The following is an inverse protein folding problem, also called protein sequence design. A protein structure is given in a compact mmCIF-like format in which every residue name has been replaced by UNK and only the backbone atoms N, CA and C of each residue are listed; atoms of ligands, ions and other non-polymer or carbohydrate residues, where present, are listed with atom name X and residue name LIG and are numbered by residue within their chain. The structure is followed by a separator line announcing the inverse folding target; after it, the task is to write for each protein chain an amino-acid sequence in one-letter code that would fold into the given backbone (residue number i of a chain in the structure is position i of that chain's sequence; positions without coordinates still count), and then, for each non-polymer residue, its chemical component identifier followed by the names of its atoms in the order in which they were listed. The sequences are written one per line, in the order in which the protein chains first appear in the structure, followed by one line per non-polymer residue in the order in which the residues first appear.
data_IF_923507723912
#
_entry.id   IF_923507723912
#
_cell.length_a   1.000
_cell.length_b   1.000
_cell.length_c   1.000
_cell.angle_alpha   90.00
_cell.angle_beta   90.00
_cell.angle_gamma   90.00
#
_symmetry.space_group_name_H-M   'P 1'
#
loop_
_entity.id
_entity.type
_entity.pdbx_description
1 polymer ?
#
# COMPACT_ATOMS: atom_id res chain seq x y z
N UNK A 1 0.34 -38.90 21.79
CA UNK A 1 -0.86 -38.79 21.41
C UNK A 1 -1.06 -37.49 20.38
N UNK A 2 -2.12 -37.41 19.28
CA UNK A 2 -1.83 -36.25 18.67
C UNK A 2 -3.74 -36.14 19.04
N UNK A 3 -4.15 -34.57 19.57
CA UNK A 3 -5.20 -34.12 19.14
C UNK A 3 -4.83 -32.92 18.13
N UNK A 4 -5.47 -32.91 16.80
CA UNK A 4 -5.69 -32.06 16.00
C UNK A 4 -7.36 -31.32 16.69
N UNK A 5 -6.89 -30.08 16.76
CA UNK A 5 -8.14 -28.99 17.06
C UNK A 5 -8.13 -28.48 15.20
N UNK A 6 -9.29 -29.07 14.58
CA UNK A 6 -8.77 -28.48 12.82
C UNK A 6 -9.42 -27.09 12.54
N UNK A 7 -9.12 -26.08 11.19
CA UNK A 7 -9.08 -24.62 11.14
C UNK A 7 -10.23 -24.54 10.75
N UNK A 8 -11.63 -25.27 11.00
CA UNK A 8 -12.96 -25.46 10.37
C UNK A 8 -13.94 -25.05 11.59
N UNK A 9 -13.53 -24.68 13.12
CA UNK A 9 -14.05 -24.33 13.78
C UNK A 9 -14.17 -22.86 14.54
N UNK A 10 -13.62 -21.95 13.68
CA UNK A 10 -13.10 -20.65 14.05
C UNK A 10 -13.87 -19.67 13.37
N UNK A 11 -15.09 -19.88 12.38
CA UNK A 11 -15.47 -19.07 11.70
C UNK A 11 -17.36 -18.93 11.52
N UNK A 12 -17.76 -19.18 13.33
CA UNK A 12 -19.41 -19.00 13.63
C UNK A 12 -19.33 -18.61 14.14
N UNK A 13 -19.06 -17.29 14.77
CA UNK A 13 -19.23 -16.80 16.24
C UNK A 13 -18.87 -15.06 16.43
N UNK A 14 -19.39 -14.82 14.77
CA UNK A 14 -19.46 -12.68 15.16
C UNK A 14 -20.14 -12.30 14.38
N UNK A 15 -21.62 -13.05 14.13
CA UNK A 15 -22.56 -12.39 13.37
C UNK A 15 -23.78 -12.51 14.35
N UNK A 16 -23.71 -11.34 15.43
CA UNK A 16 -25.17 -11.08 16.41
C UNK A 16 -24.79 -10.51 17.30
N UNK A 17 -25.14 -9.21 16.75
CA UNK A 17 -25.58 -7.74 17.83
C UNK A 17 -25.43 -6.79 17.56
N UNK A 18 -26.50 -5.99 16.94
CA UNK A 18 -28.27 -5.95 17.22
C UNK A 18 -28.66 -5.29 16.17
N UNK A 19 -29.91 -5.67 15.40
CA UNK A 19 -30.67 -5.29 15.02
C UNK A 19 -32.38 -6.20 15.26
N UNK A 20 -32.94 -5.34 16.21
CA UNK A 20 -34.57 -5.58 16.37
C UNK A 20 -35.22 -4.41 15.76
N UNK A 21 -36.14 -5.08 14.81
CA UNK A 21 -36.64 -4.58 14.14
C UNK A 21 -37.84 -5.60 12.77
N UNK A 22 -38.68 -6.05 13.62
CA UNK A 22 -39.17 -7.04 12.35
C UNK A 22 -40.27 -6.39 11.43
N UNK A 23 -40.48 -6.51 10.19
CA UNK A 23 -41.52 -6.56 9.67
C UNK A 23 -41.57 -7.56 8.39
N UNK A 24 -42.37 -8.59 8.23
CA UNK A 24 -42.35 -9.63 7.21
C UNK A 24 -43.20 -9.23 6.28
N UNK A 25 -43.37 -9.23 5.03
CA UNK A 25 -44.44 -9.85 4.23
C UNK A 25 -43.90 -10.61 2.70
N UNK A 26 -44.37 -11.49 2.60
CA UNK A 26 -44.73 -12.64 1.51
C UNK A 26 -43.96 -11.96 -0.01
N UNK A 27 -43.55 -12.90 -0.83
CA UNK A 27 -43.51 -12.90 -1.97
C UNK A 27 -44.82 -13.11 -2.85
N UNK A 28 -44.94 -12.36 -3.92
CA UNK A 28 -45.59 -12.52 -4.93
C UNK A 28 -45.62 -12.38 -6.30
N UNK A 29 -45.24 -13.46 -6.77
CA UNK A 29 -44.90 -13.38 -7.98
C UNK A 29 -46.27 -13.47 -9.27
N UNK A 30 -45.79 -11.88 -9.76
CA UNK A 30 -46.55 -11.31 -10.80
C UNK A 30 -46.56 -10.01 -11.22
N UNK A 31 -46.02 -9.79 -12.52
CA UNK A 31 -46.08 -8.51 -12.81
C UNK A 31 -44.66 -8.53 -13.99
N UNK A 32 -44.41 -9.13 -14.63
CA UNK A 32 -43.46 -8.89 -15.75
C UNK A 32 -44.04 -7.37 -16.18
N UNK A 33 -43.45 -6.40 -16.42
CA UNK A 33 -44.11 -5.24 -17.97
C UNK A 33 -44.93 -4.32 -16.17
N UNK A 34 -43.79 -3.24 -16.47
CA UNK A 34 -44.25 -1.77 -16.12
C UNK A 34 -43.46 -1.40 -15.11
N UNK A 35 -41.70 -1.21 -15.35
CA UNK A 35 -41.00 0.12 -14.63
C UNK A 35 -39.87 0.40 -15.68
N UNK A 36 -40.09 1.46 -16.17
CA UNK A 36 -39.12 2.35 -16.60
C UNK A 36 -39.28 3.21 -15.63
N UNK A 37 -38.34 2.98 -14.50
CA UNK A 37 -38.95 3.71 -13.32
C UNK A 37 -37.13 4.48 -13.69
N UNK A 38 -37.79 5.90 -13.16
CA UNK A 38 -36.63 6.95 -13.10
C UNK A 38 -35.55 6.70 -12.40
N UNK A 39 -34.54 6.79 -12.99
CA UNK A 39 -33.04 7.10 -12.85
C UNK A 39 -32.80 7.83 -12.46
N UNK A 40 -33.07 8.23 -10.98
CA UNK A 40 -32.88 9.13 -9.91
C UNK A 40 -31.47 8.90 -9.94
N UNK A 41 -30.96 10.16 -10.56
CA UNK A 41 -29.02 10.64 -10.52
C UNK A 41 -29.25 10.54 -9.27
N UNK A 42 -28.38 9.49 -8.64
CA UNK A 42 -27.69 9.48 -7.79
C UNK A 42 -26.82 10.06 -7.77
N UNK A 43 -26.77 11.06 -6.09
CA UNK A 43 -25.29 12.00 -6.37
C UNK A 43 -24.25 11.59 -6.44
N UNK A 44 -23.08 12.03 -7.61
CA UNK A 44 -22.30 11.61 -7.82
C UNK A 44 -21.10 11.95 -6.96
N UNK A 45 -20.21 11.10 -6.20
CA UNK A 45 -19.20 11.50 -5.74
C UNK A 45 -17.94 11.82 -6.44
N UNK A 46 -17.58 13.16 -5.97
CA UNK A 46 -16.77 14.00 -6.47
C UNK A 46 -15.56 14.04 -5.92
N UNK A 47 -14.22 13.68 -5.84
CA UNK A 47 -13.24 14.12 -5.48
C UNK A 47 -12.46 15.70 -5.73
N UNK A 48 -12.27 16.41 -4.25
CA UNK A 48 -11.85 17.96 -5.04
C UNK A 48 -10.58 17.99 -5.02
N UNK A 49 -9.40 17.71 -5.45
CA UNK A 49 -8.12 18.21 -5.40
C UNK A 49 -7.59 19.77 -5.01
N UNK A 50 -6.96 19.92 -3.80
CA UNK A 50 -6.42 21.38 -3.48
C UNK A 50 -4.67 21.28 -4.32
N UNK A 51 -4.48 22.22 -4.53
CA UNK A 51 -3.24 22.34 -5.05
C UNK A 51 -2.20 21.51 -4.63
N UNK A 52 -1.34 20.86 -5.22
CA UNK A 52 -0.46 20.21 -5.37
C UNK A 52 0.86 19.90 -6.08
N UNK A 53 2.28 20.09 -5.51
CA UNK A 53 3.25 19.60 -6.28
C UNK A 53 3.36 18.82 -7.39
N UNK A 54 3.34 19.64 -8.81
CA UNK A 54 3.33 18.88 -9.76
C UNK A 54 4.00 19.57 -11.08
N UNK A 55 6.03 19.82 -10.46
CA UNK A 55 6.23 20.32 -11.43
C UNK A 55 6.77 19.98 -12.73
N UNK A 56 7.20 20.37 -13.37
CA UNK A 56 7.75 20.48 -14.64
C UNK A 56 8.33 18.87 -14.93
N UNK A 57 9.75 18.77 -13.95
CA UNK A 57 10.43 17.68 -13.87
C UNK A 57 9.47 16.54 -13.39
N UNK A 58 8.51 16.15 -12.42
CA UNK A 58 7.51 15.52 -12.84
C UNK A 58 6.72 15.27 -14.29
N UNK A 59 6.52 15.88 -14.48
CA UNK A 59 5.50 15.38 -15.72
C UNK A 59 6.79 15.34 -17.05
N UNK A 60 8.00 14.75 -16.76
CA UNK A 60 8.61 14.07 -17.70
C UNK A 60 8.59 12.98 -17.42
N UNK A 61 7.94 12.29 -16.40
CA UNK A 61 7.61 10.93 -16.13
C UNK A 61 6.41 10.21 -15.66
N UNK A 62 5.28 11.04 -15.84
CA UNK A 62 4.16 10.76 -15.36
C UNK A 62 2.91 12.04 -16.05
N UNK A 63 1.99 11.51 -16.22
CA UNK A 63 0.51 12.33 -17.20
C UNK A 63 -0.98 12.33 -15.77
N UNK A 64 -1.05 13.40 -16.09
CA UNK A 64 -2.29 13.33 -15.09
C UNK A 64 -3.42 12.49 -16.04
N UNK A 65 -4.34 11.91 -15.43
CA UNK A 65 -5.85 11.11 -15.98
C UNK A 65 -6.88 11.86 -15.34
N UNK A 66 -7.49 12.67 -15.18
CA UNK A 66 -8.62 13.06 -14.22
C UNK A 66 -9.84 12.73 -14.54
N UNK A 67 -9.90 11.79 -15.48
CA UNK A 67 -11.05 10.76 -16.43
C UNK A 67 -10.83 9.50 -15.56
N UNK A 68 -9.55 8.97 -15.54
CA UNK A 68 -9.44 7.59 -14.43
C UNK A 68 -9.32 8.06 -12.82
N UNK A 69 -9.06 9.05 -12.79
CA UNK A 69 -9.49 9.25 -11.21
C UNK A 69 -10.70 9.84 -10.37
N UNK A 70 -11.77 9.72 -11.39
CA UNK A 70 -13.13 10.36 -11.32
C UNK A 70 -13.52 8.52 -11.84
N UNK A 71 -13.28 7.80 -12.27
CA UNK A 71 -13.57 6.20 -12.51
C UNK A 71 -13.29 5.44 -11.07
N UNK A 72 -11.99 5.81 -10.62
CA UNK A 72 -11.51 5.31 -9.50
C UNK A 72 -12.29 5.47 -8.19
N UNK A 73 -12.92 7.23 -7.96
CA UNK A 73 -13.88 7.51 -7.40
C UNK A 73 -14.98 7.19 -7.13
N UNK A 74 -15.69 7.04 -8.63
CA UNK A 74 -17.02 6.49 -8.61
C UNK A 74 -17.15 4.75 -8.03
N UNK A 75 -15.77 3.98 -8.41
CA UNK A 75 -15.83 2.63 -8.22
C UNK A 75 -16.19 2.43 -6.64
N UNK A 76 -14.68 3.67 -6.21
CA UNK A 76 -14.69 3.37 -4.74
C UNK A 76 -16.04 3.53 -3.96
N UNK A 77 -16.85 4.60 -4.39
CA UNK A 77 -18.52 4.94 -4.10
C UNK A 77 -19.02 3.66 -4.08
N UNK A 78 -19.48 2.89 -5.20
CA UNK A 78 -19.63 1.68 -5.20
C UNK A 78 -19.29 0.56 -4.21
N UNK A 79 -18.93 0.51 -3.88
CA UNK A 79 -17.60 -0.48 -2.97
C UNK A 79 -17.24 0.01 -1.50
N UNK A 80 -17.74 0.96 -1.24
CA UNK A 80 -17.63 1.27 -0.44
C UNK A 80 -19.08 2.14 0.85
N UNK A 81 -19.49 1.61 1.50
CA UNK A 81 -20.44 2.38 2.26
C UNK A 81 -20.69 3.69 2.27
N UNK A 82 -21.48 4.49 2.40
CA UNK A 82 -21.86 6.04 2.56
C UNK A 82 -20.96 6.64 3.68
N UNK A 83 -20.75 6.23 4.64
CA UNK A 83 -20.69 6.17 6.13
C UNK A 83 -19.33 6.04 6.04
N UNK A 84 -18.73 5.39 5.07
CA UNK A 84 -17.16 5.46 5.14
C UNK A 84 -16.08 6.10 4.07
N UNK A 85 -17.00 7.19 3.02
CA UNK A 85 -16.46 7.75 2.13
C UNK A 85 -15.37 8.39 2.94
N UNK A 86 -14.24 8.12 2.34
CA UNK A 86 -12.88 9.43 3.00
C UNK A 86 -12.33 9.93 1.98
N UNK A 87 -11.70 10.44 2.01
CA UNK A 87 -10.71 11.09 0.66
C UNK A 87 -9.44 10.75 0.70
N UNK A 88 -8.98 10.62 2.14
CA UNK A 88 -7.38 9.87 2.41
C UNK A 88 -7.89 8.48 2.22
N UNK A 89 -8.93 7.48 2.88
CA UNK A 89 -8.82 6.28 2.51
C UNK A 89 -8.64 6.15 0.90
N UNK A 90 -9.40 6.93 0.34
CA UNK A 90 -9.65 6.68 -0.91
C UNK A 90 -7.98 6.84 -1.72
N UNK A 91 -7.40 7.63 -1.47
CA UNK A 91 -6.21 8.11 -1.77
C UNK A 91 -5.11 7.35 -1.20
N UNK A 92 -4.81 6.55 0.00
CA UNK A 92 -3.94 5.98 0.90
C UNK A 92 -4.43 4.90 1.09
N UNK A 93 -5.25 4.10 0.40
CA UNK A 93 -5.48 2.57 0.44
C UNK A 93 -6.00 2.40 -1.13
N UNK A 94 -6.94 2.81 -1.20
CA UNK A 94 -7.78 2.09 -2.68
C UNK A 94 -6.87 2.69 -3.59
N UNK A 95 -6.42 3.57 -3.67
CA UNK A 95 -5.49 4.35 -5.54
C UNK A 95 -4.33 3.29 -5.35
N UNK A 96 -3.48 2.91 -4.86
CA UNK A 96 -2.31 2.01 -3.94
C UNK A 96 -2.67 0.61 -4.45
N UNK A 97 -3.81 -0.17 -3.84
CA UNK A 97 -4.77 -1.28 -4.21
C UNK A 97 -4.81 -1.50 -5.65
N UNK A 98 -5.52 -0.29 -6.27
CA UNK A 98 -5.21 -0.07 -7.49
C UNK A 98 -4.23 -0.51 -8.51
N UNK A 99 -3.48 0.36 -8.42
CA UNK A 99 -2.05 0.72 -9.37
C UNK A 99 -1.42 -0.73 -9.29
N UNK A 100 -1.34 -0.85 -7.64
CA UNK A 100 -0.48 -2.13 -7.76
C UNK A 100 -1.36 -3.46 -8.23
N UNK A 101 -2.71 -3.85 -8.01
CA UNK A 101 -3.03 -4.77 -8.80
C UNK A 101 -3.11 -4.69 -10.18
N UNK A 102 -3.08 -3.81 -11.06
CA UNK A 102 -2.30 -3.22 -12.64
C UNK A 102 -0.75 -3.77 -12.57
N UNK A 103 -0.14 -3.06 -12.25
CA UNK A 103 1.54 -2.93 -12.34
C UNK A 103 1.87 -4.74 -11.87
N UNK A 104 1.56 -5.77 -11.00
CA UNK A 104 1.51 -6.90 -10.61
C UNK A 104 1.42 -7.83 -12.03
N UNK A 105 0.63 -7.24 -12.60
CA UNK A 105 0.23 -8.05 -13.69
C UNK A 105 1.27 -8.28 -15.06
N UNK A 106 1.80 -9.13 -15.52
CA UNK A 106 2.60 -8.91 -16.83
C UNK A 106 1.94 -7.81 -17.77
N UNK A 107 2.87 -7.52 -18.30
CA UNK A 107 2.76 -6.25 -19.46
C UNK A 107 4.03 -6.60 -20.36
N UNK A 108 3.85 -6.18 -21.77
CA UNK A 108 4.61 -5.63 -22.70
C UNK A 108 5.98 -4.44 -21.99
N UNK A 109 6.76 -4.34 -22.98
CA UNK A 109 7.44 -2.87 -22.98
C UNK A 109 6.72 -1.63 -23.14
N UNK A 110 7.08 -0.88 -22.91
CA UNK A 110 6.42 0.48 -23.39
C UNK A 110 4.58 1.05 -23.01
N UNK A 111 4.26 0.13 -21.97
CA UNK A 111 3.23 -0.15 -21.43
C UNK A 111 2.56 1.75 -21.24
N UNK A 112 1.90 1.97 -21.96
CA UNK A 112 0.85 3.48 -21.87
C UNK A 112 0.59 4.13 -20.54
N UNK A 113 0.05 2.70 -19.71
CA UNK A 113 -0.51 3.25 -18.32
C UNK A 113 0.04 3.25 -17.21
N UNK A 114 1.52 3.51 -17.40
CA UNK A 114 2.94 3.20 -16.54
C UNK A 114 3.04 4.94 -16.06
N UNK A 115 2.66 5.68 -17.01
CA UNK A 115 2.73 7.53 -16.37
C UNK A 115 1.50 8.07 -15.69
N UNK A 116 0.24 7.22 -16.14
CA UNK A 116 -0.73 7.80 -14.85
C UNK A 116 -0.89 7.19 -13.92
N UNK A 117 -0.43 5.60 -13.74
CA UNK A 117 -0.54 5.09 -12.55
C UNK A 117 0.65 5.68 -11.57
N UNK A 118 2.05 6.44 -12.12
CA UNK A 118 2.83 6.67 -11.29
C UNK A 118 2.69 7.78 -10.48
N UNK A 119 1.53 8.87 -11.33
CA UNK A 119 1.05 9.80 -11.15
C UNK A 119 0.06 9.66 -10.07
N UNK A 120 -1.19 8.91 -10.37
CA UNK A 120 -1.99 8.33 -8.96
C UNK A 120 -0.95 8.32 -7.61
N UNK A 121 -0.09 7.20 -7.73
CA UNK A 121 1.38 7.19 -6.33
C UNK A 121 1.69 8.17 -6.37
N UNK A 122 1.99 9.15 -6.93
CA UNK A 122 2.45 10.70 -6.48
C UNK A 122 1.23 10.93 -5.14
N UNK A 123 0.10 11.33 -6.45
CA UNK A 123 -0.88 11.91 -5.44
C UNK A 123 -1.17 11.12 -4.07
N UNK A 124 -1.17 9.70 -3.96
CA UNK A 124 -1.19 8.94 -3.01
C UNK A 124 -0.54 9.21 -1.81
N UNK A 125 0.82 9.19 -2.37
CA UNK A 125 2.17 9.56 -1.42
C UNK A 125 1.82 11.21 -0.88
N UNK A 126 1.76 12.13 -1.64
CA UNK A 126 1.62 13.39 -1.14
C UNK A 126 0.62 13.92 -0.21
N UNK A 127 -0.80 13.45 -0.40
CA UNK A 127 -1.63 13.56 0.40
C UNK A 127 -1.83 12.67 1.62
N UNK A 128 -1.17 11.26 1.47
CA UNK A 128 -0.93 10.61 2.64
C UNK A 128 0.19 11.26 3.76
N UNK A 129 1.13 12.00 3.41
CA UNK A 129 2.09 12.57 3.83
C UNK A 129 1.43 13.98 4.39
N UNK A 130 0.42 15.03 3.86
CA UNK A 130 -0.06 16.37 4.58
C UNK A 130 -1.32 15.13 5.41
N UNK A 131 -1.73 14.38 4.85
CA UNK A 131 -2.92 14.03 6.16
C UNK A 131 -2.15 13.39 7.33
N UNK A 132 -0.96 12.43 7.24
CA UNK A 132 -0.12 12.18 8.75
C UNK A 132 0.31 13.48 9.37
N UNK A 133 1.34 14.63 8.95
CA UNK A 133 1.35 16.01 9.08
C UNK A 133 0.09 16.45 10.00
N UNK A 134 -0.75 16.74 9.44
CA UNK A 134 -2.53 17.39 10.10
C UNK A 134 -2.72 16.60 11.31
N UNK A 135 -2.30 14.86 11.46
CA UNK A 135 -3.02 14.20 12.21
C UNK A 135 -2.15 14.61 13.92
N UNK A 136 -1.02 14.96 13.04
CA UNK A 136 0.27 14.87 14.54
C UNK A 136 -0.54 16.35 15.15
N UNK A 137 -0.24 17.56 14.44
CA UNK A 137 -0.69 18.54 14.58
C UNK A 137 -1.91 18.74 15.71
N UNK A 138 -3.16 17.92 15.36
CA UNK A 138 -4.39 17.85 15.69
C UNK A 138 -4.19 17.03 17.28
N UNK A 139 -3.43 16.10 16.96
CA UNK A 139 -2.82 15.32 18.38
C UNK A 139 -1.62 15.49 19.08
N UNK A 140 -1.17 16.77 19.23
CA UNK A 140 0.13 16.69 19.70
C UNK A 140 0.21 15.70 20.89
N UNK A 141 1.81 15.73 21.29
CA UNK A 141 2.35 14.87 22.48
C UNK A 141 3.28 15.62 23.21
N UNK A 142 3.52 15.48 24.85
CA UNK A 142 4.56 16.64 24.92
C UNK A 142 5.46 16.66 24.32
N UNK A 143 6.25 17.37 23.71
CA UNK A 143 7.74 17.70 23.39
C UNK A 143 7.82 17.66 21.72
N UNK A 144 6.46 17.10 21.12
CA UNK A 144 6.13 17.23 19.81
C UNK A 144 6.23 18.55 19.03
N UNK A 145 6.95 19.13 18.29
CA UNK A 145 7.21 20.34 17.74
C UNK A 145 5.32 20.67 16.66
N UNK A 146 4.52 21.50 17.51
CA UNK A 146 3.32 21.73 17.16
C UNK A 146 3.59 23.34 17.26
N UNK A 147 3.25 24.37 16.29
CA UNK A 147 3.21 23.51 14.67
C UNK A 147 4.55 23.05 14.44
N UNK A 148 4.60 21.80 13.12
CA UNK A 148 5.51 21.37 12.54
C UNK A 148 6.35 21.68 12.11
N UNK A 149 7.90 21.89 11.60
CA UNK A 149 8.67 22.35 10.98
C UNK A 149 8.21 21.98 9.55
N UNK A 150 8.69 22.93 8.58
CA UNK A 150 7.92 22.19 7.07
C UNK A 150 8.68 23.72 5.94
N UNK A 151 8.45 23.03 4.63
CA UNK A 151 9.30 23.74 3.73
C UNK A 151 8.63 23.75 2.51
N UNK A 152 8.52 24.55 2.01
CA UNK A 152 7.33 24.80 0.59
C UNK A 152 8.59 23.54 -0.47
N UNK A 153 7.27 22.74 -0.84
CA UNK A 153 7.65 21.70 -2.28
C UNK A 153 8.24 22.85 -2.93
N UNK A 154 9.57 22.15 -4.14
CA UNK A 154 10.22 22.87 -4.74
C UNK A 154 10.89 21.32 -5.83
N UNK A 155 10.62 21.76 -6.98
CA UNK A 155 11.27 21.15 -7.99
C UNK A 155 12.17 20.05 -8.00
N UNK A 156 13.42 20.64 -7.08
CA UNK A 156 14.90 20.30 -6.96
C UNK A 156 14.44 18.60 -5.50
N UNK A 157 12.98 19.19 -4.62
CA UNK A 157 12.74 18.06 -4.10
C UNK A 157 12.19 16.75 -4.63
N UNK A 158 12.25 16.81 -5.70
CA UNK A 158 11.41 15.68 -6.77
C UNK A 158 12.85 15.06 -7.87
N UNK A 159 13.61 15.39 -8.22
CA UNK A 159 14.98 14.95 -8.69
C UNK A 159 15.13 13.87 -8.45
N UNK A 160 15.70 13.42 -6.97
CA UNK A 160 15.51 11.85 -6.93
C UNK A 160 14.93 11.20 -7.13
N UNK A 161 13.22 11.31 -6.81
CA UNK A 161 12.79 10.53 -7.58
C UNK A 161 11.85 10.64 -9.08
N UNK A 162 12.60 11.18 -9.73
CA UNK A 162 12.27 11.47 -10.99
C UNK A 162 13.61 10.57 -11.79
N UNK A 163 14.73 10.61 -10.82
CA UNK A 163 16.18 9.93 -11.48
C UNK A 163 15.24 8.08 -11.41
N UNK A 164 15.12 8.27 -10.02
CA UNK A 164 14.63 6.75 -9.46
C UNK A 164 13.81 6.00 -10.56
N UNK A 165 12.63 6.70 -10.83
CA UNK A 165 11.57 6.45 -12.30
C UNK A 165 12.42 6.28 -13.23
N UNK A 166 12.91 7.02 -14.00
CA UNK A 166 13.72 6.56 -14.99
C UNK A 166 14.60 5.31 -15.14
N UNK A 167 15.36 5.15 -13.85
CA UNK A 167 16.69 3.81 -13.41
C UNK A 167 15.60 2.87 -14.16
N UNK A 168 14.41 2.70 -13.08
CA UNK A 168 13.21 1.66 -13.45
C UNK A 168 12.49 1.52 -14.53
N UNK A 169 12.58 2.30 -14.97
CA UNK A 169 11.35 2.33 -16.44
C UNK A 169 12.65 1.74 -17.27
N UNK A 170 14.09 2.09 -17.63
CA UNK A 170 14.75 1.69 -18.54
C UNK A 170 15.10 0.27 -18.21
N UNK A 171 15.30 -0.41 -17.22
CA UNK A 171 15.11 -1.67 -16.71
C UNK A 171 13.57 -2.49 -17.73
N UNK A 172 12.75 -2.04 -16.95
CA UNK A 172 11.13 -2.04 -17.41
C UNK A 172 11.11 -2.52 -19.46
N UNK A 173 11.49 -1.62 -20.09
CA UNK A 173 11.54 -1.47 -21.42
C UNK A 173 12.67 -1.59 -21.96
N UNK A 174 13.71 -2.32 -21.27
CA UNK A 174 14.90 -2.65 -21.53
C UNK A 174 15.03 -4.77 -22.20
N UNK A 175 15.74 -5.57 -22.14
CA UNK A 175 15.82 -6.75 -22.48
C UNK A 175 15.24 -7.05 -21.19
N UNK A 176 15.49 -8.94 -21.29
CA UNK A 176 14.82 -9.98 -20.53
C UNK A 176 15.65 -9.81 -19.59
N UNK A 177 16.83 -10.21 -19.30
CA UNK A 177 17.95 -10.11 -18.64
C UNK A 177 17.99 -8.93 -18.05
N UNK A 178 17.92 -7.58 -18.09
CA UNK A 178 17.96 -6.74 -17.59
C UNK A 178 16.91 -6.22 -16.60
N UNK A 179 15.70 -6.70 -17.31
CA UNK A 179 14.33 -6.94 -16.22
C UNK A 179 14.49 -8.08 -15.09
N UNK A 180 15.06 -8.83 -15.37
CA UNK A 180 15.28 -10.31 -14.11
C UNK A 180 16.37 -9.82 -13.64
N UNK A 181 17.68 -9.31 -13.87
CA UNK A 181 18.53 -8.30 -12.85
C UNK A 181 17.90 -7.90 -12.24
N UNK A 182 17.61 -6.52 -12.34
CA UNK A 182 16.46 -5.27 -11.92
C UNK A 182 15.85 -6.11 -10.91
N UNK A 183 15.03 -7.00 -10.99
CA UNK A 183 14.14 -7.27 -10.14
C UNK A 183 14.79 -7.69 -9.10
N UNK A 184 16.04 -9.13 -9.02
CA UNK A 184 17.22 -9.48 -8.29
C UNK A 184 17.73 -8.61 -7.61
N UNK A 185 18.21 -7.20 -8.12
CA UNK A 185 19.08 -6.42 -7.19
C UNK A 185 18.44 -5.88 -6.29
N UNK A 186 16.69 -5.78 -6.83
CA UNK A 186 15.91 -4.58 -6.10
C UNK A 186 15.35 -5.57 -5.06
N UNK A 187 15.66 -7.02 -4.62
CA UNK A 187 15.04 -7.15 -3.01
C UNK A 187 16.26 -6.79 -2.39
N UNK A 188 17.26 -6.59 -2.80
CA UNK A 188 18.75 -6.01 -2.19
C UNK A 188 18.54 -4.52 -1.97
N UNK A 189 19.41 -3.90 -0.94
CA UNK A 189 19.32 -2.71 -0.35
C UNK A 189 18.90 -2.23 0.86
N UNK A 190 19.65 -1.33 1.58
CA UNK A 190 19.36 -1.01 3.13
C UNK A 190 18.55 -0.04 3.42
N UNK A 191 17.82 0.56 3.93
CA UNK A 191 17.64 1.82 4.23
C UNK A 191 16.50 2.02 3.28
N UNK A 192 15.43 1.07 2.92
CA UNK A 192 13.96 1.05 2.22
C UNK A 192 14.56 1.42 0.92
N UNK A 193 15.84 1.43 0.53
CA UNK A 193 16.64 0.63 -0.82
C UNK A 193 15.49 -0.39 -1.89
N UNK A 194 15.65 -1.46 -1.28
CA UNK A 194 15.77 -2.70 -1.33
C UNK A 194 14.16 -3.44 -0.68
N UNK A 195 13.67 -3.78 -1.76
CA UNK A 195 12.00 -4.79 -1.42
C UNK A 195 11.86 -5.48 0.02
N UNK A 196 12.84 -5.98 0.33
CA UNK A 196 12.78 -6.92 1.68
C UNK A 196 13.31 -6.00 2.76
N UNK A 197 14.01 -5.25 2.39
CA UNK A 197 14.21 -3.97 3.52
C UNK A 197 12.93 -3.24 3.66
N UNK A 198 12.67 -2.70 3.19
CA UNK A 198 10.61 -1.90 2.74
C UNK A 198 9.88 -2.98 3.39
N UNK A 199 10.03 -4.21 3.24
CA UNK A 199 9.06 -4.89 4.00
C UNK A 199 9.09 -5.38 5.20
N UNK A 200 10.14 -5.17 5.53
CA UNK A 200 10.90 -5.74 7.08
C UNK A 200 10.64 -4.05 7.93
N UNK A 201 10.43 -3.01 6.81
CA UNK A 201 10.56 -1.61 7.90
C UNK A 201 8.92 -1.69 7.82
N UNK A 202 8.16 -1.90 6.99
CA UNK A 202 6.96 -1.81 7.13
C UNK A 202 6.20 -2.29 8.01
N UNK A 203 6.97 -4.06 8.09
CA UNK A 203 6.40 -5.13 9.41
C UNK A 203 6.25 -4.36 10.53
N UNK A 204 7.76 -4.15 11.12
CA UNK A 204 8.45 -3.29 12.05
C UNK A 204 7.46 -2.48 12.59
N UNK A 205 6.96 -2.03 11.28
CA UNK A 205 5.88 -0.41 11.94
C UNK A 205 4.83 -0.83 12.39
N UNK A 206 4.27 -2.00 11.19
CA UNK A 206 2.74 -1.89 11.62
C UNK A 206 2.73 -2.37 13.13
N UNK A 207 3.64 -4.15 13.28
CA UNK A 207 3.89 -4.20 14.56
C UNK A 207 3.99 -3.21 15.80
N UNK A 208 4.47 -2.31 15.66
CA UNK A 208 5.34 -1.27 16.80
C UNK A 208 3.44 -0.21 16.78
N UNK A 209 2.71 0.03 16.18
CA UNK A 209 1.21 0.69 16.10
C UNK A 209 1.14 -0.37 16.94
N UNK A 210 0.82 -1.11 16.42
CA UNK A 210 -0.06 -2.39 17.12
C UNK A 210 0.10 -2.34 18.44
N UNK A 211 1.44 -2.91 19.20
CA UNK A 211 1.84 -3.06 20.02
C UNK A 211 2.25 -1.79 20.83
N UNK A 212 3.43 -1.27 20.66
CA UNK A 212 4.59 -0.71 21.81
C UNK A 212 3.88 0.82 21.45
N UNK A 213 3.15 1.20 20.55
CA UNK A 213 2.86 2.77 20.09
C UNK A 213 1.01 2.98 20.15
N UNK A 214 0.50 1.99 20.44
CA UNK A 214 -0.85 2.27 20.32
C UNK A 214 -1.16 3.39 20.96
N UNK A 215 -2.16 3.88 20.49
CA UNK A 215 -3.10 4.56 21.05
C UNK A 215 -3.77 4.39 22.59
N UNK A 216 -3.79 5.62 23.75
CA UNK A 216 -4.87 5.30 24.34
C UNK A 216 -5.81 5.50 24.69
N UNK A 217 -6.29 6.03 23.31
CA UNK A 217 -7.54 6.29 23.16
C UNK A 217 -8.23 5.62 22.00
N UNK A 218 -7.62 4.67 21.82
CA UNK A 218 -8.03 3.52 20.66
C UNK A 218 -7.72 2.40 21.26
N UNK A 219 -8.44 1.22 20.36
CA UNK A 219 -8.12 -0.16 20.44
C UNK A 219 -7.53 -1.06 18.77
N UNK A 220 -6.57 -1.47 19.13
CA UNK A 220 -6.06 -2.22 18.06
C UNK A 220 -6.63 -3.63 18.20
N UNK A 221 -7.24 -4.08 16.90
CA UNK A 221 -8.23 -5.46 16.66
C UNK A 221 -7.35 -6.44 17.58
N UNK A 222 -7.51 -7.16 17.39
CA UNK A 222 -6.70 -8.75 18.21
C UNK A 222 -6.31 -9.49 16.72
N UNK A 223 -4.89 -9.65 16.47
CA UNK A 223 -4.65 -10.72 15.20
C UNK A 223 -4.62 -9.62 13.95
N UNK A 224 -4.85 -8.20 14.09
CA UNK A 224 -4.96 -7.48 13.39
C UNK A 224 -3.62 -7.92 11.72
N UNK A 225 -2.49 -8.29 12.29
CA UNK A 225 -1.06 -8.39 11.56
C UNK A 225 -0.38 -9.50 12.97
N UNK A 226 -0.15 -10.43 11.86
CA UNK A 226 0.90 -11.53 12.12
C UNK A 226 2.09 -11.63 11.58
N UNK A 227 3.21 -11.37 11.90
CA UNK A 227 4.36 -11.70 11.09
C UNK A 227 5.51 -12.67 11.95
N UNK A 228 5.57 -13.70 10.94
CA UNK A 228 7.01 -14.62 10.89
C UNK A 228 8.26 -14.28 10.74
N UNK A 229 9.11 -13.54 11.83
CA UNK A 229 10.41 -12.95 11.47
C UNK A 229 11.58 -14.04 11.19
N UNK A 230 11.14 -15.27 11.13
CA UNK A 230 11.93 -16.58 10.78
C UNK A 230 11.61 -16.48 9.25
N UNK A 231 10.67 -15.65 8.49
CA UNK A 231 10.60 -16.25 7.16
C UNK A 231 10.33 -15.19 6.63
N UNK A 232 10.84 -15.36 5.40
CA UNK A 232 10.56 -14.18 4.28
C UNK A 232 9.39 -13.91 3.70
N UNK A 233 8.53 -12.11 3.79
CA UNK A 233 7.60 -12.19 3.16
C UNK A 233 6.83 -12.71 3.52
N UNK A 234 6.38 -13.32 4.91
CA UNK A 234 5.52 -13.75 5.73
C UNK A 234 4.50 -13.27 6.84
N UNK A 235 3.78 -12.20 5.97
CA UNK A 235 2.87 -11.53 6.95
C UNK A 235 1.47 -11.93 6.35
N UNK A 236 0.26 -12.25 7.47
CA UNK A 236 -0.73 -12.62 7.55
C UNK A 236 -1.75 -11.27 7.93
N UNK A 237 -2.56 -11.07 7.26
CA UNK A 237 -3.72 -9.64 7.56
C UNK A 237 -5.38 -10.29 8.03
N UNK A 238 -6.00 -9.11 8.78
CA UNK A 238 -7.42 -9.07 9.08
C UNK A 238 -8.03 -8.14 8.20
N UNK A 239 -7.13 -7.62 7.34
CA UNK A 239 -7.98 -7.31 5.99
C UNK A 239 -8.12 -7.83 4.65
N UNK A 240 -8.66 -7.31 3.80
CA UNK A 240 -8.71 -8.12 2.44
C UNK A 240 -7.55 -8.39 2.00
N UNK A 241 -7.00 -9.32 1.80
CA UNK A 241 -6.06 -9.35 0.74
C UNK A 241 -5.83 -8.49 -0.63
N UNK A 242 -4.88 -8.18 -1.58
CA UNK A 242 -5.00 -7.64 -2.32
C UNK A 242 -5.19 -8.82 -3.22
N UNK A 243 -5.37 -8.63 -4.54
CA UNK A 243 -5.60 -9.86 -5.03
C UNK A 243 -4.80 -10.64 -5.94
N UNK A 244 -3.25 -10.00 -6.14
CA UNK A 244 -1.87 -10.52 -7.00
C UNK A 244 -0.83 -11.36 -5.52
N UNK A 245 -1.76 -11.19 -4.22
CA UNK A 245 -0.61 -11.83 -3.17
C UNK A 245 -0.54 -12.84 -3.28
N UNK A 246 -2.08 -13.68 -3.19
CA UNK A 246 -2.18 -15.24 -2.99
C UNK A 246 -1.39 -15.94 -4.53
N UNK A 247 -1.51 -15.16 -5.52
CA UNK A 247 -1.01 -15.60 -6.90
C UNK A 247 0.91 -15.90 -6.72
N UNK A 248 0.85 -13.95 -6.46
CA UNK A 248 2.46 -13.90 -6.07
C UNK A 248 3.04 -15.18 -5.04
N UNK A 249 2.41 -15.21 -3.87
CA UNK A 249 2.84 -16.24 -3.00
C UNK A 249 3.21 -17.78 -3.19
N UNK A 250 2.13 -17.91 -4.00
CA UNK A 250 2.01 -19.47 -5.06
C UNK A 250 3.36 -19.60 -5.94
N UNK A 251 3.43 -18.59 -6.88
CA UNK A 251 4.44 -18.61 -7.76
C UNK A 251 6.26 -18.54 -7.23
N UNK A 252 6.01 -17.98 -6.02
CA UNK A 252 7.09 -18.28 -5.09
C UNK A 252 7.45 -19.60 -4.20
N UNK A 253 6.58 -20.64 -4.25
CA UNK A 253 6.81 -21.35 -3.41
C UNK A 253 7.32 -22.62 -4.69
N UNK A 254 6.24 -22.30 -5.92
CA UNK A 254 6.47 -23.02 -7.02
C UNK A 254 7.88 -22.69 -7.52
N UNK A 255 8.61 -21.77 -7.52
CA UNK A 255 9.84 -21.48 -7.45
C UNK A 255 10.92 -21.88 -6.75
N UNK A 256 10.82 -21.67 -5.69
CA UNK A 256 11.36 -22.78 -4.71
C UNK A 256 11.67 -23.71 -4.67
N UNK A 257 10.29 -24.69 -5.07
CA UNK A 257 10.46 -26.37 -5.26
C UNK A 257 10.76 -26.39 -6.79
N UNK A 258 10.91 -25.79 -7.56
CA UNK A 258 11.31 -26.24 -8.96
C UNK A 258 13.17 -26.72 -9.29
N UNK A 259 12.89 -27.62 -9.88
CA UNK A 259 14.31 -27.97 -10.52
C UNK A 259 15.36 -26.91 -11.24
N UNK A 260 16.53 -26.90 -10.68
CA UNK A 260 16.95 -25.92 -10.94
C UNK A 260 17.13 -24.25 -10.96
N UNK A 261 16.14 -24.02 -9.79
CA UNK A 261 16.13 -22.91 -9.53
C UNK A 261 17.42 -22.20 -8.39
N UNK A 262 17.55 -20.62 -8.85
CA UNK A 262 18.10 -20.21 -8.01
C UNK A 262 17.06 -20.03 -6.84
N UNK A 263 16.16 -20.09 -6.13
CA UNK A 263 15.47 -19.42 -4.71
C UNK A 263 16.78 -19.77 -3.77
N UNK A 264 17.14 -20.93 -3.03
CA UNK A 264 18.25 -20.92 -2.30
C UNK A 264 19.51 -19.94 -2.05
N UNK A 265 19.74 -20.00 -3.31
CA UNK A 265 20.90 -19.28 -3.81
C UNK A 265 20.96 -17.75 -3.35
N UNK A 266 19.24 -16.84 -3.99
CA UNK A 266 18.88 -15.88 -3.67
C UNK A 266 18.65 -15.31 -2.50
N UNK A 267 17.78 -16.15 -1.87
CA UNK A 267 17.85 -16.10 -0.28
C UNK A 267 18.58 -16.23 0.59
N UNK A 268 19.39 -16.86 0.37
CA UNK A 268 20.52 -17.00 1.32
C UNK A 268 21.72 -16.37 1.21
N UNK A 269 21.63 -15.70 -0.36
CA UNK A 269 23.05 -14.57 -0.28
C UNK A 269 24.47 -15.42 -0.99
N UNK A 270 24.77 -15.12 -1.95
CA UNK A 270 25.65 -15.64 -2.43
C UNK A 270 26.99 -14.29 -2.52
N UNK A 271 28.50 -14.67 -2.80
CA UNK A 271 29.43 -13.73 -2.80
C UNK A 271 30.08 -12.54 -1.77
N UNK A 272 29.30 -12.94 -0.39
CA UNK A 272 28.94 -11.73 0.48
C UNK A 272 28.30 -10.35 0.98
N UNK A 273 26.58 -11.24 -0.30
CA UNK A 273 25.50 -10.40 -0.20
C UNK A 273 25.01 -11.09 1.38
N UNK A 274 24.72 -10.35 2.15
CA UNK A 274 23.52 -10.51 3.20
C UNK A 274 22.42 -11.43 2.87
N UNK A 275 21.90 -12.29 3.68
CA UNK A 275 21.16 -13.03 3.57
C UNK A 275 19.36 -12.12 3.30
N UNK A 276 18.30 -12.73 2.49
CA UNK A 276 17.49 -11.23 2.46
C UNK A 276 16.92 -11.77 3.85
N UNK A 277 16.70 -12.65 4.39
CA UNK A 277 15.98 -12.73 6.00
C UNK A 277 16.79 -11.96 7.12
N UNK A 278 18.02 -11.88 6.44
CA UNK A 278 19.22 -10.66 7.62
C UNK A 278 18.54 -9.00 7.25
N UNK A 279 18.43 -8.76 5.96
CA UNK A 279 17.52 -7.58 5.46
C UNK A 279 16.71 -7.26 6.19
N UNK A 280 15.58 -8.24 6.10
CA UNK A 280 14.37 -7.91 6.34
C UNK A 280 14.32 -7.96 8.14
N UNK A 281 15.17 -8.58 8.93
CA UNK A 281 15.22 -8.47 10.18
C UNK A 281 15.79 -6.92 10.63
N UNK A 282 16.87 -6.69 9.77
CA UNK A 282 17.25 -4.64 9.75
C UNK A 282 16.55 -4.66 9.73
N UNK A 283 15.37 -4.19 8.60
CA UNK A 283 14.06 -3.43 8.61
C UNK A 283 13.27 -3.21 9.27
N UNK A 284 13.28 -4.59 9.57
CA UNK A 284 12.03 -4.74 10.95
C UNK A 284 12.51 -3.67 12.63
N UNK A 285 13.57 -4.02 12.97
CA UNK A 285 14.42 -3.25 14.13
C UNK A 285 14.28 -1.69 13.65
N UNK A 286 14.31 -1.25 12.16
CA UNK A 286 13.97 0.73 11.63
C UNK A 286 12.76 1.00 11.98
N UNK A 287 12.10 -0.25 11.37
CA UNK A 287 10.28 0.40 11.15
C UNK A 287 9.84 0.42 12.88
N UNK A 288 10.35 -0.75 13.94
CA UNK A 288 10.31 -0.14 15.42
C UNK A 288 10.78 0.95 15.49
N UNK A 289 12.06 1.20 15.39
CA UNK A 289 12.73 2.47 16.28
C UNK A 289 12.19 3.67 15.50
N UNK A 290 11.68 3.66 14.43
CA UNK A 290 11.11 4.45 13.91
C UNK A 290 9.45 5.12 14.62
N UNK A 291 8.88 4.41 15.04
CA UNK A 291 7.25 4.27 15.51
C UNK A 291 7.40 4.57 17.06
N UNK A 292 8.58 4.06 17.99
CA UNK A 292 9.27 3.85 19.35
C UNK A 292 8.44 5.14 20.33
N UNK A 293 7.55 5.23 21.10
CA UNK A 293 6.82 5.90 21.80
C UNK A 293 7.65 7.31 22.16
N UNK A 294 9.41 6.97 22.37
CA UNK A 294 10.32 7.69 22.70
C UNK A 294 10.53 9.10 21.59
N UNK A 295 9.85 8.15 20.31
CA UNK A 295 10.24 9.23 19.24
C UNK A 295 8.85 10.00 18.95
N UNK A 296 8.88 11.22 19.78
CA UNK A 296 7.95 12.56 19.97
C UNK A 296 7.74 13.01 18.49
N UNK A 297 8.87 12.96 17.77
CA UNK A 297 8.42 13.20 16.40
C UNK A 297 6.80 12.54 15.53
N UNK A 298 6.76 11.47 15.94
CA UNK A 298 5.57 10.55 15.44
C UNK A 298 4.84 9.78 16.05
N UNK A 299 4.69 10.28 17.05
CA UNK A 299 4.35 9.66 18.24
C UNK A 299 3.30 9.91 18.13
N UNK A 300 1.68 8.69 18.45
CA UNK A 300 0.72 8.56 17.74
C UNK A 300 -0.17 7.99 19.25
N UNK A 301 0.43 8.74 20.45
CA UNK A 301 -0.18 8.27 21.67
C UNK A 301 -1.57 8.48 21.55
N UNK A 302 -2.07 9.50 21.40
CA UNK A 302 -3.42 10.32 21.43
C UNK A 302 -4.07 10.39 20.39
N UNK A 303 -3.83 9.50 19.05
CA UNK A 303 -4.50 9.37 18.13
C UNK A 303 -6.32 8.86 18.59
N UNK A 304 -7.23 9.62 17.82
CA UNK A 304 -8.80 9.32 18.36
C UNK A 304 -9.10 7.55 17.21
N UNK A 305 -10.20 6.56 17.44
CA UNK A 305 -10.10 5.96 17.05
C UNK A 305 -10.55 5.68 15.03
N UNK A 306 -10.74 6.76 14.62
CA UNK A 306 -10.88 6.70 13.26
C UNK A 306 -9.42 6.84 13.05
N UNK A 307 -8.70 7.98 13.59
CA UNK A 307 -7.60 8.21 12.86
C UNK A 307 -6.74 7.04 12.88
N UNK A 308 -6.65 6.39 13.98
CA UNK A 308 -6.05 5.23 13.96
C UNK A 308 -6.48 3.92 13.30
N UNK A 309 -7.38 3.82 13.01
CA UNK A 309 -8.36 2.78 12.02
C UNK A 309 -7.65 3.27 10.71
N UNK A 310 -7.11 4.18 10.42
CA UNK A 310 -7.27 5.00 8.87
C UNK A 310 -5.41 4.52 8.98
N UNK A 311 -4.92 5.11 10.01
CA UNK A 311 -3.46 4.61 9.99
C UNK A 311 -3.20 3.05 9.61
N UNK A 312 -4.20 2.39 10.48
CA UNK A 312 -3.59 0.49 10.34
C UNK A 312 -3.77 -0.09 9.28
N UNK A 313 -4.84 0.49 8.48
CA UNK A 313 -5.67 0.09 7.43
C UNK A 313 -4.82 0.37 6.08
N UNK A 314 -4.44 1.48 5.76
CA UNK A 314 -3.53 2.31 4.73
C UNK A 314 -1.68 1.34 5.15
N UNK A 315 -1.56 1.20 6.37
CA UNK A 315 0.07 0.59 6.48
C UNK A 315 -0.27 -0.59 6.24
N UNK A 316 -1.14 -1.37 6.64
CA UNK A 316 -1.74 -3.13 6.21
C UNK A 316 -1.70 -2.91 4.41
N UNK A 317 -2.53 -2.36 4.02
CA UNK A 317 -2.57 -2.48 2.18
C UNK A 317 -1.20 -2.76 1.47
N UNK A 318 -0.88 -1.25 2.02
CA UNK A 318 0.67 -0.68 1.86
C UNK A 318 1.84 -2.35 1.99
N UNK A 319 1.80 -2.32 2.82
CA UNK A 319 2.53 -3.21 3.12
C UNK A 319 2.18 -4.86 2.56
N UNK A 320 1.13 -4.95 2.37
CA UNK A 320 0.70 -6.17 0.83
C UNK A 320 1.12 -6.12 -0.55
N UNK A 321 0.98 -4.39 -1.12
CA UNK A 321 2.01 -4.32 -2.19
C UNK A 321 3.32 -4.76 -2.02
N UNK A 322 3.99 -4.38 -0.75
CA UNK A 322 5.18 -4.22 -1.26
C UNK A 322 5.84 -5.72 -1.26
N UNK A 323 5.00 -6.63 -0.51
CA UNK A 323 5.07 -8.08 0.27
C UNK A 323 5.10 -8.48 -1.75
N UNK A 324 3.74 -8.62 -1.97
CA UNK A 324 3.53 -9.09 -3.42
C UNK A 324 4.61 -8.44 -4.47
N UNK A 325 5.43 -7.54 -4.39
CA UNK A 325 5.99 -6.84 -4.97
C UNK A 325 7.61 -7.36 -5.36
N UNK A 326 7.76 -7.64 -3.61
CA UNK A 326 8.81 -8.63 -2.77
C UNK A 326 8.85 -10.15 -3.84
N UNK A 327 7.72 -10.58 -3.24
CA UNK A 327 7.53 -12.27 -4.07
C UNK A 327 7.38 -12.35 -5.57
N UNK A 328 6.80 -11.19 -6.63
CA UNK A 328 6.91 -11.31 -7.81
C UNK A 328 8.73 -11.21 -8.26
N UNK A 329 9.42 -10.36 -7.50
CA UNK A 329 10.91 -10.18 -8.10
C UNK A 329 11.67 -11.41 -7.28
N UNK A 330 11.05 -12.21 -6.23
CA UNK A 330 11.95 -13.47 -5.86
C UNK A 330 10.86 -14.41 -6.56
N UNK A 331 10.26 -14.73 -7.02
CA UNK A 331 9.84 -16.02 -8.16
C UNK A 331 10.52 -15.27 -9.51
N UNK A 332 10.27 -14.46 -9.54
CA UNK A 332 10.98 -14.11 -11.39
C UNK A 332 12.56 -14.60 -11.16
N UNK A 333 13.07 -13.47 -10.37
CA UNK A 333 14.80 -13.89 -10.43
C UNK A 333 14.93 -15.60 -9.81
N UNK A 334 14.21 -16.61 -9.39
CA UNK A 334 14.76 -17.88 -8.85
C UNK A 334 14.30 -18.64 -10.51
N UNK A 335 13.58 -18.44 -11.60
CA UNK A 335 13.11 -18.92 -12.54
C UNK A 335 13.87 -18.24 -13.89
N UNK A 336 14.30 -17.16 -13.74
CA UNK A 336 14.81 -16.44 -14.52
C UNK A 336 13.47 -15.88 -15.81
N UNK A 337 12.19 -15.87 -15.42
CA UNK A 337 11.18 -15.53 -16.12
C UNK A 337 10.87 -13.84 -16.14
N UNK A 338 10.98 -12.95 -17.51
CA UNK A 338 11.34 -12.03 -17.74
C UNK A 338 10.05 -11.24 -17.48
N UNK A 339 8.54 -11.84 -17.87
CA UNK A 339 7.53 -11.20 -18.03
C UNK A 339 7.04 -11.20 -16.27
N UNK A 340 7.58 -12.13 -15.62
CA UNK A 340 7.44 -11.89 -13.67
C UNK A 340 8.07 -10.53 -13.21
N UNK A 341 9.60 -10.50 -14.03
CA UNK A 341 10.73 -9.74 -13.81
C UNK A 341 9.83 -8.22 -14.38
N UNK A 342 9.29 -8.01 -15.19
CA UNK A 342 8.41 -7.05 -15.72
C UNK A 342 7.31 -6.53 -14.63
N UNK A 343 6.89 -7.22 -14.03
CA UNK A 343 5.68 -6.91 -13.34
C UNK A 343 6.24 -6.35 -12.14
N UNK A 344 7.08 -7.29 -11.38
CA UNK A 344 7.97 -7.01 -10.09
C UNK A 344 8.42 -5.34 -10.64
N UNK A 345 9.03 -4.92 -11.75
CA UNK A 345 10.14 -3.52 -11.64
C UNK A 345 8.62 -2.66 -11.88
N UNK A 346 7.97 -2.72 -13.29
CA UNK A 346 6.75 -1.91 -12.95
C UNK A 346 5.80 -2.01 -11.41
N UNK A 347 5.64 -2.56 -10.33
CA UNK A 347 5.24 -2.48 -8.90
C UNK A 347 6.27 -1.96 -8.06
N UNK A 348 7.82 -1.77 -8.57
CA UNK A 348 8.55 -1.44 -7.68
C UNK A 348 8.50 0.44 -8.35
N UNK A 349 8.58 0.63 -9.40
CA UNK A 349 8.67 1.97 -9.57
C UNK A 349 7.35 2.67 -8.86
N UNK A 350 6.41 2.16 -8.82
CA UNK A 350 5.24 2.56 -8.07
C UNK A 350 5.64 3.14 -6.19
N UNK A 351 6.75 2.48 -5.52
CA UNK A 351 6.69 3.10 -4.39
C UNK A 351 7.93 4.30 -4.57
N UNK A 352 8.64 5.02 -5.63
CA UNK A 352 9.77 5.86 -5.65
C UNK A 352 8.57 7.12 -5.63
N UNK A 353 7.37 7.09 -6.26
CA UNK A 353 6.43 8.57 -5.98
C UNK A 353 5.83 8.38 -4.66
N UNK A 354 5.53 7.51 -4.19
CA UNK A 354 4.57 6.76 -3.29
C UNK A 354 5.42 7.66 -1.87
N UNK A 355 6.47 6.92 -1.51
CA UNK A 355 7.42 7.05 -0.52
C UNK A 355 7.69 9.21 -0.75
N UNK A 356 8.61 9.38 -2.03
CA UNK A 356 9.23 10.47 -2.40
C UNK A 356 8.15 11.57 -1.87
N UNK A 357 6.90 11.54 -2.37
CA UNK A 357 5.91 12.61 -2.44
C UNK A 357 5.40 12.60 -0.85
N UNK A 358 5.35 11.78 -0.09
CA UNK A 358 5.00 11.33 0.89
C UNK A 358 6.03 12.30 1.99
N UNK A 359 7.00 11.96 2.05
CA UNK A 359 8.02 12.65 2.46
C UNK A 359 7.94 14.28 2.20
N UNK A 360 7.63 14.56 1.20
CA UNK A 360 7.15 16.06 0.59
C UNK A 360 5.93 16.51 1.45
N UNK A 361 4.82 15.63 1.26
CA UNK A 361 3.99 15.78 2.06
C UNK A 361 3.96 16.15 3.61
N UNK A 362 4.49 15.22 4.14
CA UNK A 362 4.56 15.57 5.54
C UNK A 362 5.39 16.69 6.18
N UNK A 363 6.17 17.50 5.22
CA UNK A 363 6.81 18.42 5.60
C UNK A 363 6.54 19.82 5.27
N UNK A 364 5.26 19.94 3.88
CA UNK A 364 4.79 21.13 3.26
C UNK A 364 3.82 21.59 4.63
N UNK A 365 3.93 22.69 4.55
CA UNK A 365 3.01 23.44 6.26
C UNK A 365 2.48 24.22 4.89
N UNK A 366 1.54 23.91 3.56
CA UNK A 366 0.65 24.90 2.83
C UNK A 366 -0.15 23.64 2.34
N UNK A 367 0.32 22.82 2.47
CA UNK A 367 -0.54 21.45 1.93
C UNK A 367 -2.04 21.21 2.20
N UNK A 368 -3.06 21.23 1.54
CA UNK A 368 -4.19 20.91 1.80
C UNK A 368 -5.03 19.86 1.74
N UNK A 369 -5.66 19.02 2.47
CA UNK A 369 -6.53 17.59 2.86
C UNK A 369 -7.39 17.55 1.70
N UNK A 370 -7.35 16.54 0.46
CA UNK A 370 -8.58 16.45 -0.24
C UNK A 370 -10.05 16.14 0.30
N UNK A 371 -10.96 16.73 -0.49
CA UNK A 371 -12.37 16.76 0.30
C UNK A 371 -13.46 16.07 -1.01
N UNK A 372 -14.53 15.08 -0.16
CA UNK A 372 -15.64 15.06 -1.40
C UNK A 372 -16.36 15.73 -1.15
N UNK A 373 -17.08 15.79 -2.28
CA UNK A 373 -18.37 16.49 -2.60
C UNK A 373 -19.44 15.24 -3.52
N UNK A 374 -20.85 15.76 -3.02
CA UNK A 374 -22.12 15.27 -3.38
C UNK A 374 -22.27 16.19 -4.72
N UNK A 375 -22.02 15.77 -6.18
CA UNK A 375 -22.75 16.85 -7.15
C UNK A 375 -23.67 16.19 -7.83
#
# INVERSE_FOLDING_TARGET
MHNHISRRAFFIGAVRAGATGLAATSLSRTGLLGSIAVAQSQPRLRLNLPPYPFFDNLRTVMTEDIDLLDQLVSAYARTTPLGGHDPIDFLSRYVPVYVFEQTLRPSEPGDPSLSTLLWLMHLAGYFGGVWLRDAFIRFPVPGSPNPRPGFAPTANSFNAIVTRINAVLTAFNGNDAGAIAYAEGSLRGASLQGLTDSYGYNAGYLDQILTGSKPTNAMAPVGYFIYRDTLLFDGTYAVEEIRPLDDWRRHTEQAASRPGSRYAEIVNGAGGADSLLAIQSSGVVRGKATWQPQNVFLAIANYDQPTYDLLLVTSAYFLQCIQATGLAALAASAVGNADWARAAVRSNAMVAPYGGSYSVGLFDNTGQLPTFTMV
#
